data_IF_645992733247
#
_entry.id   IF_645992733247
#
_cell.length_a   1.000
_cell.length_b   1.000
_cell.length_c   1.000
_cell.angle_alpha   90.00
_cell.angle_beta   90.00
_cell.angle_gamma   90.00
#
_symmetry.space_group_name_H-M   'P 1'
#
loop_
_entity.id
_entity.type
_entity.pdbx_description
1 polymer ?
#
# COMPACT_ATOMS: atom_id res chain seq x y z
N UNK A 1 -23.50 51.41 -14.26
CA UNK A 1 -24.72 49.96 -14.77
C UNK A 1 -23.79 48.94 -15.04
N UNK A 2 -24.13 48.58 -13.30
CA UNK A 2 -22.98 47.50 -12.97
C UNK A 2 -23.83 46.34 -12.94
N UNK A 3 -23.90 45.07 -13.86
CA UNK A 3 -24.91 43.78 -14.06
C UNK A 3 -24.37 42.91 -13.50
N UNK A 4 -23.97 42.78 -12.09
CA UNK A 4 -23.54 41.83 -11.41
C UNK A 4 -24.26 40.24 -11.05
N UNK A 5 -24.33 39.56 -12.31
CA UNK A 5 -25.19 38.28 -12.48
C UNK A 5 -24.55 37.59 -11.51
N UNK A 6 -25.20 37.02 -10.20
CA UNK A 6 -24.68 35.74 -9.59
C UNK A 6 -24.81 34.59 -10.75
N UNK A 7 -23.90 33.06 -10.51
CA UNK A 7 -23.25 32.09 -10.67
C UNK A 7 -24.60 31.24 -9.69
N UNK A 8 -25.36 30.61 -9.71
CA UNK A 8 -25.62 29.57 -9.23
C UNK A 8 -25.53 28.68 -7.64
N UNK A 9 -26.63 29.55 -6.82
CA UNK A 9 -27.03 28.60 -5.43
C UNK A 9 -27.30 26.85 -5.82
N UNK A 10 -26.83 25.74 -5.56
CA UNK A 10 -27.30 24.74 -4.74
C UNK A 10 -26.59 23.85 -5.15
N UNK A 11 -25.48 23.39 -4.65
CA UNK A 11 -24.85 22.16 -4.73
C UNK A 11 -25.30 21.47 -4.27
N UNK A 12 -26.03 20.39 -4.66
CA UNK A 12 -26.74 19.28 -3.70
C UNK A 12 -26.05 18.75 -2.60
N UNK A 13 -27.21 19.29 -1.34
CA UNK A 13 -26.42 19.34 -0.05
C UNK A 13 -26.28 17.40 0.17
N UNK A 14 -26.85 16.57 -0.26
CA UNK A 14 -26.31 15.23 0.01
C UNK A 14 -25.34 14.44 -1.33
N UNK A 15 -24.97 15.47 -2.19
CA UNK A 15 -23.73 15.09 -3.00
C UNK A 15 -22.41 15.39 -1.96
N UNK A 16 -22.73 16.47 -1.72
CA UNK A 16 -21.05 17.25 -0.92
C UNK A 16 -21.28 16.54 0.45
N UNK A 17 -22.04 16.03 1.41
CA UNK A 17 -21.92 14.68 2.75
C UNK A 17 -21.11 13.52 1.94
N UNK A 18 -21.25 13.29 1.05
CA UNK A 18 -21.11 11.80 0.24
C UNK A 18 -19.16 12.21 0.30
N UNK A 19 -19.28 13.04 -0.73
CA UNK A 19 -18.12 13.36 -1.07
C UNK A 19 -17.10 13.62 0.59
N UNK A 20 -18.20 14.54 1.74
CA UNK A 20 -16.95 14.74 3.02
C UNK A 20 -17.20 13.64 3.68
N UNK A 21 -17.70 13.00 3.38
CA UNK A 21 -17.40 11.34 3.98
C UNK A 21 -16.56 10.35 3.66
N UNK A 22 -16.81 10.20 2.25
CA UNK A 22 -15.26 9.87 1.32
C UNK A 22 -14.12 10.21 1.94
N UNK A 23 -13.76 11.72 1.94
CA UNK A 23 -12.81 11.96 2.21
C UNK A 23 -12.39 11.63 4.11
N UNK A 24 -13.50 12.12 4.54
CA UNK A 24 -12.97 11.03 6.30
C UNK A 24 -12.14 10.17 5.91
N UNK A 25 -12.64 9.19 5.36
CA UNK A 25 -12.87 7.97 5.08
C UNK A 25 -11.09 7.76 4.56
N UNK A 26 -10.81 8.34 3.66
CA UNK A 26 -9.43 8.47 3.21
C UNK A 26 -8.30 9.02 3.91
N UNK A 27 -8.78 9.76 5.06
CA UNK A 27 -8.04 10.79 5.67
C UNK A 27 -7.04 9.69 6.67
N UNK A 28 -7.40 8.07 6.68
CA UNK A 28 -6.68 7.16 7.80
C UNK A 28 -5.35 6.92 7.07
N UNK A 29 -5.73 7.04 5.70
CA UNK A 29 -4.54 6.40 4.66
C UNK A 29 -2.85 8.29 4.95
N UNK A 30 -3.71 9.38 6.03
CA UNK A 30 -2.63 10.31 5.42
C UNK A 30 -2.32 10.70 7.27
N UNK A 31 -1.49 11.23 7.44
CA UNK A 31 -0.99 11.71 8.99
C UNK A 31 -1.88 13.39 8.76
N UNK A 32 -2.86 13.60 9.12
CA UNK A 32 -3.77 14.98 9.29
C UNK A 32 -3.22 15.44 10.49
N UNK A 33 -2.72 16.98 10.54
CA UNK A 33 -2.60 17.62 12.20
C UNK A 33 -4.20 17.55 12.57
N UNK A 34 -4.29 17.60 13.70
CA UNK A 34 -5.24 17.91 14.54
C UNK A 34 -5.76 19.41 14.14
N UNK A 35 -7.43 18.86 13.87
CA UNK A 35 -8.11 20.54 13.53
C UNK A 35 -7.47 20.84 11.78
N UNK A 36 -6.97 20.06 11.01
CA UNK A 36 -7.23 20.49 9.83
C UNK A 36 -8.39 20.55 8.57
N UNK A 37 -8.50 21.98 8.21
CA UNK A 37 -9.77 22.33 7.78
C UNK A 37 -10.01 20.80 6.71
N UNK A 38 -11.18 20.99 5.86
CA UNK A 38 -11.69 19.99 4.53
C UNK A 38 -10.40 20.49 3.43
N UNK A 39 -10.42 21.93 3.06
CA UNK A 39 -9.55 21.89 2.42
C UNK A 39 -7.99 21.77 2.14
N UNK A 40 -7.84 21.09 3.51
CA UNK A 40 -5.87 20.88 4.30
C UNK A 40 -6.39 19.68 3.60
N UNK A 41 -7.03 19.00 4.05
CA UNK A 41 -7.32 17.20 4.05
C UNK A 41 -7.08 17.24 2.47
N UNK A 42 -8.04 18.07 1.53
CA UNK A 42 -7.95 17.48 0.41
C UNK A 42 -6.76 17.57 -0.48
N UNK A 43 -5.66 19.05 0.14
CA UNK A 43 -4.79 18.84 -0.47
C UNK A 43 -3.87 17.59 0.05
N UNK A 44 -3.66 17.43 1.22
CA UNK A 44 -3.36 15.53 1.93
C UNK A 44 -3.51 14.59 0.59
N UNK A 45 -4.86 13.91 0.88
CA UNK A 45 -5.10 13.32 -0.32
C UNK A 45 -5.09 13.17 -1.05
N UNK A 46 -5.13 14.40 -1.93
CA UNK A 46 -5.13 14.53 -3.16
C UNK A 46 -3.61 14.03 -3.65
N UNK A 47 -2.67 14.61 -3.00
CA UNK A 47 -1.62 14.22 -3.30
C UNK A 47 -0.83 12.85 -2.87
N UNK A 48 -1.99 12.29 -2.17
CA UNK A 48 -1.03 11.17 -1.81
C UNK A 48 -1.71 10.13 -2.44
N UNK A 49 -0.75 9.09 -3.16
CA UNK A 49 -0.88 8.46 -3.98
C UNK A 49 -2.41 7.24 -4.17
N UNK A 50 -2.56 6.94 -2.55
CA UNK A 50 -2.72 5.43 -1.44
C UNK A 50 -4.07 6.55 -1.18
N UNK A 51 -4.05 7.59 -0.70
CA UNK A 51 -5.22 8.34 0.24
C UNK A 51 -6.37 8.82 -1.33
N UNK A 52 -5.46 9.26 -2.27
CA UNK A 52 -6.70 9.39 -3.48
C UNK A 52 -7.06 8.15 -4.10
N UNK A 53 -6.59 6.93 -4.15
CA UNK A 53 -7.27 6.00 -4.72
C UNK A 53 -8.49 5.48 -3.55
N UNK A 54 -7.97 5.41 -2.56
CA UNK A 54 -9.26 5.21 -0.99
C UNK A 54 -10.46 6.52 -1.42
N UNK A 55 -10.33 7.38 -1.49
CA UNK A 55 -11.22 8.36 -2.02
C UNK A 55 -11.77 8.53 -2.85
N UNK A 56 -11.07 7.88 -3.95
CA UNK A 56 -12.01 7.40 -5.29
C UNK A 56 -12.76 6.59 -5.59
N UNK A 57 -12.30 5.43 -4.67
CA UNK A 57 -12.52 4.06 -4.08
C UNK A 57 -14.04 4.50 -3.58
N UNK A 58 -13.95 5.11 -2.57
CA UNK A 58 -15.50 5.47 -1.73
C UNK A 58 -16.27 6.23 -1.99
N UNK A 59 -15.60 6.45 -2.68
CA UNK A 59 -16.85 7.89 -3.57
C UNK A 59 -17.49 7.09 -4.71
N UNK A 60 -16.93 5.86 -5.49
CA UNK A 60 -17.15 5.50 -6.54
C UNK A 60 -18.39 4.48 -5.75
N UNK A 61 -18.15 3.82 -5.02
CA UNK A 61 -19.00 3.09 -3.55
C UNK A 61 -20.26 3.43 -3.53
N UNK A 62 -19.88 4.66 -3.22
CA UNK A 62 -21.33 5.42 -2.53
C UNK A 62 -21.82 5.92 -3.65
N UNK A 63 -21.91 6.21 -4.55
CA UNK A 63 -22.72 6.72 -5.97
C UNK A 63 -22.86 5.09 -6.87
N UNK A 64 -21.99 4.23 -6.80
CA UNK A 64 -22.41 3.35 -7.39
C UNK A 64 -22.37 3.81 -9.05
N UNK A 65 -21.40 4.88 -9.26
CA UNK A 65 -20.78 4.59 -10.41
C UNK A 65 -19.12 4.59 -11.06
N UNK A 66 -18.40 4.52 -11.65
CA UNK A 66 -17.03 4.43 -12.11
C UNK A 66 -16.82 6.28 -12.36
N UNK A 67 -16.07 6.75 -11.23
CA UNK A 67 -15.35 7.74 -11.41
C UNK A 67 -13.78 8.26 -12.30
N UNK A 68 -14.18 9.05 -13.21
CA UNK A 68 -12.76 9.11 -13.96
C UNK A 68 -11.47 9.92 -12.50
N UNK A 69 -10.25 9.60 -12.98
CA UNK A 69 -8.98 9.83 -11.76
C UNK A 69 -8.56 11.19 -12.03
N UNK A 70 -9.39 12.11 -13.12
CA UNK A 70 -9.31 13.40 -13.43
C UNK A 70 -9.87 14.26 -12.22
N UNK A 71 -11.31 13.61 -11.23
CA UNK A 71 -11.40 14.51 -10.20
C UNK A 71 -10.26 14.61 -9.15
N UNK A 72 -9.06 13.82 -9.21
CA UNK A 72 -8.17 14.62 -8.10
C UNK A 72 -7.35 15.38 -8.79
N UNK A 73 -7.41 15.72 -10.29
CA UNK A 73 -6.45 16.92 -10.41
C UNK A 73 -7.45 18.72 -10.16
N UNK A 74 -8.76 18.41 -9.13
CA UNK A 74 -9.46 19.11 -8.96
C UNK A 74 -8.43 20.64 -7.60
N UNK A 75 -8.87 21.22 -7.78
CA UNK A 75 -8.04 22.15 -6.63
C UNK A 75 -8.73 22.58 -5.32
N UNK A 76 -10.58 22.54 -5.79
CA UNK A 76 -11.47 22.40 -4.89
C UNK A 76 -11.97 21.54 -4.44
N UNK A 77 -12.57 21.30 -3.53
CA UNK A 77 -13.76 20.21 -3.06
C UNK A 77 -14.87 20.37 -3.91
N UNK A 78 -15.09 21.37 -4.01
CA UNK A 78 -16.62 22.03 -4.45
C UNK A 78 -16.54 21.52 -6.15
N UNK A 79 -15.61 21.80 -6.30
CA UNK A 79 -15.43 20.97 -8.01
C UNK A 79 -15.52 19.52 -8.19
N UNK A 80 -15.07 18.65 -7.07
CA UNK A 80 -15.33 17.22 -7.31
C UNK A 80 -16.71 17.24 -7.09
N UNK A 81 -17.58 17.96 -6.39
CA UNK A 81 -18.91 17.86 -6.44
C UNK A 81 -19.96 18.51 -7.73
N UNK A 82 -19.33 19.32 -7.90
CA UNK A 82 -19.92 19.60 -9.54
C UNK A 82 -20.19 18.98 -10.58
N UNK A 83 -18.77 17.99 -10.96
CA UNK A 83 -18.05 17.54 -11.66
C UNK A 83 -19.07 15.93 -11.74
N UNK A 84 -19.10 15.31 -10.06
CA UNK A 84 -20.01 13.98 -9.76
C UNK A 84 -21.69 14.68 -10.23
N UNK A 85 -21.62 15.90 -9.85
CA UNK A 85 -23.38 15.76 -10.41
C UNK A 85 -23.71 15.77 -12.07
N UNK A 86 -22.36 16.48 -12.50
CA UNK A 86 -22.31 16.28 -13.69
C UNK A 86 -22.38 14.83 -14.74
N UNK A 87 -21.51 14.21 -13.64
CA UNK A 87 -21.55 12.30 -13.78
C UNK A 87 -22.82 12.18 -13.74
N UNK A 88 -23.34 12.23 -13.04
CA UNK A 88 -24.86 11.52 -12.21
C UNK A 88 -25.83 11.58 -13.35
N UNK A 89 -25.40 12.89 -14.03
CA UNK A 89 -27.00 13.47 -14.64
C UNK A 89 -26.98 13.06 -15.54
N UNK A 90 -25.51 12.64 -16.52
CA UNK A 90 -25.36 11.72 -17.74
C UNK A 90 -25.25 10.75 -17.72
N UNK A 91 -25.70 9.93 -17.19
CA UNK A 91 -25.10 8.43 -17.07
C UNK A 91 -26.72 7.63 -17.19
N UNK A 92 -26.23 7.34 -18.21
CA UNK A 92 -27.28 6.53 -19.23
C UNK A 92 -27.52 5.21 -18.61
N UNK A 93 -28.66 4.75 -18.55
CA UNK A 93 -29.02 3.24 -17.78
C UNK A 93 -27.93 1.68 -17.80
N UNK A 94 -27.03 2.05 -19.38
CA UNK A 94 -26.02 1.18 -19.72
C UNK A 94 -25.47 1.20 -18.53
N UNK A 95 -24.73 2.61 -17.96
CA UNK A 95 -23.54 2.49 -17.02
C UNK A 95 -24.00 1.66 -15.16
N UNK A 96 -25.44 2.52 -15.36
CA UNK A 96 -25.89 1.41 -13.86
C UNK A 96 -25.83 0.02 -13.76
N UNK A 97 -26.11 -0.35 -14.85
CA UNK A 97 -26.46 -1.63 -14.84
C UNK A 97 -24.51 -2.36 -14.66
N UNK A 98 -23.22 -2.06 -15.29
CA UNK A 98 -22.35 -2.08 -15.49
C UNK A 98 -21.37 -2.08 -14.08
N UNK A 99 -21.85 -0.89 -13.26
CA UNK A 99 -21.62 -0.24 -11.76
C UNK A 99 -22.46 -1.04 -10.49
N UNK A 100 -23.17 -1.17 -11.46
CA UNK A 100 -23.97 -2.48 -10.23
C UNK A 100 -23.80 -3.49 -9.55
N UNK A 101 -23.29 -4.43 -10.95
CA UNK A 101 -22.46 -5.52 -10.73
C UNK A 101 -21.29 -5.18 -10.14
N UNK A 102 -20.47 -4.41 -10.14
CA UNK A 102 -19.04 -4.06 -9.79
C UNK A 102 -19.76 -3.68 -8.18
N UNK A 103 -20.84 -3.05 -7.66
CA UNK A 103 -21.17 -3.07 -6.67
C UNK A 103 -21.50 -3.87 -5.80
N UNK A 104 -22.37 -4.73 -6.07
CA UNK A 104 -22.74 -6.39 -5.76
C UNK A 104 -21.68 -6.95 -5.42
N UNK A 105 -20.59 -6.96 -6.39
CA UNK A 105 -19.24 -7.76 -6.27
C UNK A 105 -18.19 -7.30 -4.91
N UNK A 106 -18.54 -5.70 -4.61
CA UNK A 106 -17.54 -5.20 -3.38
C UNK A 106 -18.35 -5.39 -2.14
N UNK A 107 -19.70 -5.30 -1.93
CA UNK A 107 -20.39 -5.13 -0.66
C UNK A 107 -20.39 -6.41 0.01
N UNK A 108 -20.16 -7.02 -0.75
CA UNK A 108 -20.15 -8.67 -0.12
C UNK A 108 -18.94 -9.22 1.05
N UNK A 109 -18.01 -8.94 0.63
CA UNK A 109 -16.35 -9.73 1.17
C UNK A 109 -14.83 -8.72 1.05
N UNK A 110 -14.78 -8.93 2.14
CA UNK A 110 -13.03 -8.33 1.99
C UNK A 110 -12.42 -8.81 0.67
N UNK A 111 -11.40 -8.06 -0.17
CA UNK A 111 -11.19 -8.70 -1.11
C UNK A 111 -10.34 -9.78 -0.71
N UNK A 112 -10.48 -10.89 -1.46
CA UNK A 112 -10.19 -11.97 -1.53
C UNK A 112 -8.78 -12.49 -2.10
N UNK A 113 -7.54 -12.53 -1.06
CA UNK A 113 -6.71 -12.45 -1.95
C UNK A 113 -6.16 -13.56 -1.99
N UNK A 114 -6.00 -14.59 -3.32
CA UNK A 114 -5.27 -15.91 -3.33
C UNK A 114 -4.24 -16.02 -3.72
N UNK A 115 -3.42 -16.99 -2.71
CA UNK A 115 -2.11 -16.74 -2.53
C UNK A 115 -1.57 -18.03 -3.74
N UNK A 116 -1.41 -18.10 -5.17
CA UNK A 116 -0.70 -18.85 -6.15
C UNK A 116 0.11 -19.41 -6.21
N UNK A 117 1.31 -18.98 -5.34
CA UNK A 117 2.70 -19.53 -4.94
C UNK A 117 3.84 -18.79 -4.22
N UNK A 118 4.17 -19.14 -3.12
CA UNK A 118 5.41 -19.32 -2.59
C UNK A 118 6.87 -18.98 -2.51
N UNK A 119 7.63 -19.04 -2.38
CA UNK A 119 9.08 -19.58 -2.25
C UNK A 119 10.10 -18.54 -0.94
N UNK A 120 11.10 -19.55 -0.82
CA UNK A 120 11.79 -19.20 0.24
C UNK A 120 13.73 -19.18 0.36
N UNK A 121 14.04 -18.57 0.82
CA UNK A 121 15.23 -19.18 1.23
C UNK A 121 15.45 -18.55 3.04
N UNK A 122 16.07 -19.48 3.73
CA UNK A 122 15.56 -19.86 5.17
C UNK A 122 16.64 -20.11 5.72
N UNK A 123 17.22 -19.88 7.06
CA UNK A 123 18.70 -20.49 7.88
C UNK A 123 18.33 -22.37 7.71
N UNK A 124 19.38 -22.80 7.67
CA UNK A 124 19.64 -23.96 8.19
C UNK A 124 19.44 -24.96 6.90
N UNK A 125 20.15 -24.15 5.49
CA UNK A 125 20.32 -24.89 4.12
C UNK A 125 18.85 -24.86 3.41
N UNK A 126 18.22 -24.37 3.82
CA UNK A 126 16.48 -24.58 3.50
C UNK A 126 16.09 -23.51 2.06
N UNK A 127 16.05 -24.51 1.02
CA UNK A 127 16.00 -24.01 -0.08
C UNK A 127 14.58 -23.69 -0.92
N UNK A 128 13.90 -24.15 -0.13
CA UNK A 128 12.71 -24.47 -0.66
C UNK A 128 11.71 -24.73 0.21
N UNK A 129 9.89 -24.42 0.10
CA UNK A 129 9.08 -24.84 1.25
C UNK A 129 8.80 -26.27 1.78
N UNK A 130 9.46 -27.03 0.63
CA UNK A 130 9.44 -28.40 0.82
C UNK A 130 10.45 -28.56 2.34
N UNK A 131 11.52 -28.32 1.99
CA UNK A 131 12.76 -28.38 2.85
C UNK A 131 11.84 -27.48 4.33
N UNK A 132 11.49 -26.26 4.05
CA UNK A 132 10.92 -25.70 5.25
C UNK A 132 10.17 -26.79 6.12
N UNK A 133 8.93 -27.13 5.35
CA UNK A 133 8.02 -28.28 6.11
C UNK A 133 8.78 -29.29 6.50
N UNK A 134 9.92 -29.94 5.74
CA UNK A 134 10.14 -31.56 6.33
C UNK A 134 10.81 -31.29 7.63
N UNK A 135 12.13 -30.64 7.45
CA UNK A 135 13.31 -30.35 8.08
C UNK A 135 13.18 -29.38 8.62
N UNK A 136 12.13 -28.57 9.06
CA UNK A 136 11.76 -27.68 10.51
C UNK A 136 10.92 -27.97 10.83
N UNK A 137 9.54 -27.44 10.57
CA UNK A 137 8.29 -27.66 10.50
C UNK A 137 7.91 -29.07 11.34
N UNK A 138 8.02 -30.46 10.84
CA UNK A 138 7.57 -31.78 11.05
C UNK A 138 9.03 -32.19 11.56
N UNK A 139 10.70 -32.27 11.36
CA UNK A 139 11.47 -32.70 12.11
C UNK A 139 11.65 -31.74 13.98
N UNK A 140 11.44 -30.86 13.42
CA UNK A 140 11.63 -29.92 14.68
C UNK A 140 13.16 -29.46 14.89
N UNK A 141 13.77 -29.60 13.51
CA UNK A 141 15.27 -28.70 13.78
C UNK A 141 15.57 -27.60 14.44
N UNK A 142 16.10 -27.45 14.90
CA UNK A 142 16.56 -25.77 15.19
C UNK A 142 17.76 -25.38 14.15
N UNK A 143 17.30 -24.28 13.53
CA UNK A 143 18.08 -23.54 12.35
C UNK A 143 19.29 -22.75 12.73
N UNK A 144 19.47 -22.27 14.11
CA UNK A 144 20.36 -21.29 14.69
C UNK A 144 21.61 -21.97 14.62
N UNK A 145 22.28 -21.29 14.10
CA UNK A 145 24.36 -21.48 14.40
C UNK A 145 24.86 -20.68 14.59
N UNK A 146 26.17 -20.91 14.95
CA UNK A 146 27.01 -19.41 15.47
C UNK A 146 27.25 -19.10 14.18
N UNK A 147 27.46 -17.59 14.50
CA UNK A 147 27.82 -16.76 13.63
C UNK A 147 28.98 -17.14 13.05
N UNK A 148 28.96 -17.03 11.57
CA UNK A 148 29.65 -17.36 10.64
C UNK A 148 30.97 -16.58 10.17
N UNK A 149 32.43 -16.77 10.03
CA UNK A 149 33.12 -16.22 10.25
C UNK A 149 33.29 -15.08 8.89
N UNK A 150 32.80 -15.66 7.81
CA UNK A 150 32.60 -14.78 6.72
C UNK A 150 31.63 -13.38 6.59
N UNK A 151 30.76 -13.09 8.05
CA UNK A 151 29.66 -12.08 7.82
C UNK A 151 30.78 -11.43 9.01
N UNK A 152 30.92 -11.84 10.20
CA UNK A 152 32.04 -10.89 11.01
C UNK A 152 32.67 -11.69 12.39
N UNK A 153 33.75 -11.01 13.01
CA UNK A 153 34.36 -11.84 13.62
C UNK A 153 33.63 -11.78 15.03
N UNK A 154 32.42 -12.68 15.71
CA UNK A 154 32.03 -12.54 17.07
C UNK A 154 32.66 -13.09 18.37
N UNK A 155 33.82 -13.30 17.86
CA UNK A 155 34.72 -13.65 19.25
C UNK A 155 35.65 -11.68 19.60
N UNK A 156 35.37 -11.61 18.47
CA UNK A 156 35.69 -10.08 18.95
C UNK A 156 35.02 -8.80 19.42
N UNK A 157 33.97 -9.33 19.29
CA UNK A 157 32.40 -8.28 19.64
C UNK A 157 31.87 -8.80 20.84
N UNK A 158 31.99 -10.16 21.71
CA UNK A 158 31.78 -10.64 22.39
C UNK A 158 31.27 -10.11 23.64
N UNK A 159 30.61 -9.82 24.66
CA UNK A 159 30.63 -9.59 26.14
C UNK A 159 29.63 -10.08 26.77
N UNK A 160 29.59 -11.18 27.54
CA UNK A 160 28.48 -11.34 28.18
C UNK A 160 27.62 -10.97 29.51
N UNK A 161 28.07 -9.74 29.86
CA UNK A 161 27.57 -8.63 30.45
C UNK A 161 27.24 -7.42 29.90
N UNK A 162 27.42 -7.58 28.31
CA UNK A 162 26.94 -6.34 27.91
C UNK A 162 27.10 -5.13 27.64
N UNK A 163 28.04 -4.72 27.24
CA UNK A 163 28.62 -3.91 27.23
C UNK A 163 28.34 -2.97 26.20
N UNK A 164 28.69 -1.48 25.88
CA UNK A 164 28.24 -0.57 24.58
C UNK A 164 29.17 -0.80 23.58
N UNK A 165 28.37 -1.29 22.37
CA UNK A 165 28.98 -1.50 21.21
C UNK A 165 29.30 -3.25 21.32
N UNK A 166 29.07 -4.08 21.79
CA UNK A 166 29.49 -5.43 21.61
C UNK A 166 28.15 -6.46 21.22
N UNK A 167 28.47 -7.55 21.81
CA UNK A 167 27.24 -8.94 21.59
C UNK A 167 27.84 -9.51 22.45
N UNK A 168 25.72 -9.80 23.09
CA UNK A 168 25.96 -11.33 24.13
C UNK A 168 25.35 -12.24 23.63
N UNK A 169 25.40 -12.06 22.23
CA UNK A 169 25.06 -13.54 21.86
C UNK A 169 25.66 -14.03 20.71
N UNK A 170 26.05 -15.58 19.98
CA UNK A 170 26.95 -15.37 19.12
C UNK A 170 26.42 -16.90 18.36
N UNK A 171 24.97 -16.62 18.27
CA UNK A 171 24.15 -17.38 17.52
C UNK A 171 23.05 -16.62 16.55
N UNK A 172 22.74 -17.09 15.76
CA UNK A 172 21.83 -16.59 14.57
C UNK A 172 21.16 -17.79 13.60
N UNK A 173 20.53 -17.33 12.78
CA UNK A 173 19.59 -17.60 11.84
C UNK A 173 20.40 -17.15 10.63
N UNK A 174 21.25 -17.76 9.75
CA UNK A 174 22.01 -17.55 8.35
C UNK A 174 21.42 -18.31 7.68
N UNK A 175 21.52 -17.30 6.31
CA UNK A 175 21.31 -18.04 5.09
C UNK A 175 22.86 -18.02 4.44
N UNK A 176 23.33 -18.79 3.80
CA UNK A 176 24.40 -19.31 3.12
C UNK A 176 24.16 -18.87 1.95
N UNK A 177 25.15 -18.20 1.47
CA UNK A 177 25.55 -17.62 0.06
C UNK A 177 24.69 -16.40 -0.08
N UNK A 178 23.99 -15.58 0.65
CA UNK A 178 23.21 -14.65 0.64
C UNK A 178 23.75 -13.03 -0.30
N UNK A 179 24.66 -13.43 -0.48
CA UNK A 179 25.37 -12.83 -1.50
C UNK A 179 25.73 -13.17 -3.21
N UNK A 180 25.88 -14.34 -3.24
CA UNK A 180 24.89 -15.17 -4.37
C UNK A 180 24.18 -14.31 -5.24
N UNK A 181 24.38 -13.93 -6.24
CA UNK A 181 23.47 -13.52 -7.34
C UNK A 181 23.70 -14.08 -8.66
N UNK A 182 22.67 -14.28 -9.63
CA UNK A 182 22.43 -14.50 -11.14
C UNK A 182 22.23 -13.62 -11.88
N UNK A 183 23.20 -12.41 -12.20
CA UNK A 183 23.36 -10.96 -12.99
C UNK A 183 23.01 -11.44 -14.23
N UNK A 184 23.59 -12.81 -14.74
CA UNK A 184 23.29 -13.36 -16.05
C UNK A 184 21.82 -13.37 -16.32
N UNK A 185 21.03 -14.06 -15.71
CA UNK A 185 19.64 -14.35 -15.61
C UNK A 185 18.67 -12.73 -15.40
N UNK A 186 19.18 -11.43 -14.95
CA UNK A 186 18.50 -10.40 -15.04
C UNK A 186 19.45 -9.29 -15.85
N UNK A 187 20.42 -10.11 -16.78
CA UNK A 187 21.17 -9.23 -17.96
C UNK A 187 21.54 -7.59 -16.95
N UNK A 188 21.64 -8.26 -15.65
CA UNK A 188 22.86 -6.66 -14.93
C UNK A 188 24.33 -6.74 -15.28
N UNK A 189 24.90 -5.83 -16.01
CA UNK A 189 26.49 -5.89 -15.84
C UNK A 189 27.18 -6.07 -14.74
N UNK A 190 28.11 -6.87 -14.58
CA UNK A 190 29.20 -7.20 -13.77
C UNK A 190 29.54 -5.88 -13.05
N UNK A 191 29.97 -4.54 -12.95
CA UNK A 191 30.13 -3.68 -12.75
C UNK A 191 29.20 -2.86 -11.61
N UNK A 192 27.74 -2.98 -12.40
CA UNK A 192 26.59 -2.94 -11.35
C UNK A 192 26.14 -3.53 -10.53
N UNK A 193 26.54 -4.89 -10.17
CA UNK A 193 26.55 -6.27 -8.89
C UNK A 193 27.54 -5.60 -8.12
N UNK A 194 28.48 -5.44 -8.61
CA UNK A 194 29.80 -4.81 -7.32
C UNK A 194 29.07 -3.58 -6.54
N UNK A 195 28.22 -2.80 -6.93
CA UNK A 195 27.51 -1.74 -5.95
C UNK A 195 26.62 -2.50 -5.52
N UNK A 196 26.05 -3.77 -5.29
CA UNK A 196 24.84 -4.02 -4.84
C UNK A 196 25.23 -5.00 -3.98
N UNK A 197 26.20 -6.17 -3.99
CA UNK A 197 27.12 -6.47 -3.29
C UNK A 197 27.59 -6.37 -2.15
#
# INVERSE_FOLDING_TARGET
MENQAAPSASVDANALKIVLDALKNASFAVEAPAGTSCEGLWGLVSGDSLASSYFLRSLSISLGIELPSSLLQSTKIEEVVEKITELAAGADADLHSKAQLHAIHLHQQSPRVAIISASCRLPGGIETLGDLWSDILVSGRDAITEIPKSRWDADLLYDPEGGEGTIYVKEGGFIEDADAFDNRFFEIPDHEVSLCA
#
